data_IF_475740897448
#
_entry.id   IF_475740897448
#
_cell.length_a   1.000
_cell.length_b   1.000
_cell.length_c   1.000
_cell.angle_alpha   90.00
_cell.angle_beta   90.00
_cell.angle_gamma   90.00
#
_symmetry.space_group_name_H-M   'P 1'
#
loop_
_entity.id
_entity.type
_entity.pdbx_description
1 polymer ?
#
# COMPACT_ATOMS: atom_id res chain seq x y z
N UNK A 1 -0.75 -61.12 36.69
CA UNK A 1 -0.38 -59.81 37.27
C UNK A 1 0.46 -59.16 36.25
N UNK A 2 0.40 -59.41 34.51
CA UNK A 2 1.13 -58.66 33.24
C UNK A 2 -0.46 -57.61 33.07
N UNK A 3 -1.81 -58.34 33.66
CA UNK A 3 -3.04 -57.74 33.30
C UNK A 3 -3.00 -55.87 33.85
N UNK A 4 -2.76 -56.30 35.23
CA UNK A 4 -3.31 -55.14 36.05
C UNK A 4 -1.78 -53.58 35.79
N UNK A 5 -0.74 -54.47 35.32
CA UNK A 5 0.19 -53.32 34.95
C UNK A 5 -0.10 -52.98 33.55
N UNK A 6 -1.09 -53.33 33.03
CA UNK A 6 -0.67 -52.73 31.21
C UNK A 6 -2.53 -51.63 31.20
N UNK A 7 -3.38 -51.55 32.51
CA UNK A 7 -4.40 -50.56 32.59
C UNK A 7 -3.68 -49.35 33.19
N UNK A 8 -2.36 -49.35 34.25
CA UNK A 8 -1.69 -48.29 34.85
C UNK A 8 -0.94 -47.40 34.08
N UNK A 9 -0.14 -48.10 32.53
CA UNK A 9 0.47 -47.77 31.70
C UNK A 9 -0.59 -46.78 30.72
N UNK A 10 -2.17 -47.42 30.78
CA UNK A 10 -3.16 -46.93 29.89
C UNK A 10 -3.62 -45.77 30.42
N UNK A 11 -3.66 -45.59 31.67
CA UNK A 11 -4.31 -44.37 32.59
C UNK A 11 -3.14 -43.31 33.02
N UNK A 12 -2.17 -43.52 32.73
CA UNK A 12 -0.67 -42.14 32.58
C UNK A 12 -0.72 -41.84 31.41
N UNK A 13 -0.90 -42.46 30.27
CA UNK A 13 -0.52 -42.18 28.90
C UNK A 13 -2.06 -40.71 28.93
N UNK A 14 -3.26 -40.89 29.17
CA UNK A 14 -4.58 -40.18 29.11
C UNK A 14 -4.04 -39.09 29.94
N UNK A 15 -3.88 -39.06 30.95
CA UNK A 15 -3.16 -38.02 32.12
C UNK A 15 -2.27 -37.11 31.44
N UNK A 16 -0.98 -37.48 30.80
CA UNK A 16 -0.26 -37.08 30.55
C UNK A 16 -0.55 -36.30 29.22
N UNK A 17 -1.45 -36.59 28.40
CA UNK A 17 -1.83 -36.05 27.12
C UNK A 17 -2.20 -34.21 27.20
N UNK A 18 -3.23 -34.08 28.17
CA UNK A 18 -3.65 -32.80 28.69
C UNK A 18 -2.83 -32.18 29.64
N UNK A 19 -1.65 -32.61 29.72
CA UNK A 19 -0.32 -31.95 30.90
C UNK A 19 -0.14 -30.84 29.41
N UNK A 20 -0.52 -30.98 27.78
CA UNK A 20 0.49 -30.43 27.03
C UNK A 20 -0.33 -29.49 26.35
N UNK A 21 -1.94 -29.59 26.64
CA UNK A 21 -2.58 -28.72 26.18
C UNK A 21 -3.02 -26.87 27.04
N UNK A 22 -1.98 -26.41 27.21
CA UNK A 22 -1.88 -25.25 27.72
C UNK A 22 -2.03 -24.56 26.41
N UNK A 23 -3.42 -24.11 26.76
CA UNK A 23 -3.77 -22.80 26.25
C UNK A 23 -3.80 -22.04 25.72
N UNK A 24 -2.28 -21.81 25.39
CA UNK A 24 -1.79 -20.03 25.08
C UNK A 24 -2.49 -19.04 25.26
N UNK A 25 -3.41 -18.85 26.51
CA UNK A 25 -3.92 -16.99 26.53
C UNK A 25 -3.04 -16.33 25.78
N UNK A 26 -3.58 -15.69 24.84
CA UNK A 26 -2.90 -14.20 24.47
C UNK A 26 -2.79 -13.41 25.24
N UNK A 27 -1.20 -13.26 25.78
CA UNK A 27 -1.06 -12.37 26.82
C UNK A 27 -1.75 -10.93 26.31
N UNK A 28 -1.62 -10.09 27.14
CA UNK A 28 -2.52 -8.72 26.97
C UNK A 28 -1.39 -7.73 25.90
N UNK A 29 -0.09 -8.34 25.77
CA UNK A 29 1.04 -7.85 25.11
C UNK A 29 0.80 -8.36 23.78
N UNK A 30 0.09 -9.58 23.31
CA UNK A 30 -0.46 -9.98 21.98
C UNK A 30 -1.67 -9.26 21.30
N UNK A 31 -2.57 -9.36 22.32
CA UNK A 31 -3.53 -8.37 21.88
C UNK A 31 -3.28 -6.96 21.26
N UNK A 32 -2.68 -5.84 22.06
CA UNK A 32 -2.07 -4.37 22.05
C UNK A 32 -1.82 -5.08 20.39
N UNK A 33 -0.50 -5.84 20.08
CA UNK A 33 0.61 -5.72 18.80
C UNK A 33 -0.62 -6.01 17.94
N UNK A 34 -1.37 -6.78 18.00
CA UNK A 34 -2.29 -7.38 17.07
C UNK A 34 -3.19 -6.20 16.73
N UNK A 35 -3.90 -5.45 18.06
CA UNK A 35 -4.90 -4.65 17.30
C UNK A 35 -3.76 -3.33 16.78
N UNK A 36 -2.57 -3.10 17.10
CA UNK A 36 -1.52 -1.96 16.52
C UNK A 36 -1.81 -1.99 14.80
N UNK A 37 -1.36 -3.08 15.16
CA UNK A 37 -0.88 -4.16 13.59
C UNK A 37 -2.43 -3.64 12.93
N UNK A 38 -3.39 -4.25 13.04
CA UNK A 38 -4.56 -3.97 12.39
C UNK A 38 -4.72 -2.35 12.19
N UNK A 39 -4.63 -1.93 12.97
CA UNK A 39 -5.25 -0.19 12.94
C UNK A 39 -4.02 0.46 11.86
N UNK A 40 -2.80 0.11 11.52
CA UNK A 40 -2.09 0.47 10.61
C UNK A 40 -2.16 -0.15 9.00
N UNK A 41 -2.74 -1.58 9.30
CA UNK A 41 -3.27 -2.07 7.86
C UNK A 41 -4.47 -1.39 7.52
N UNK A 42 -5.48 -0.88 8.43
CA UNK A 42 -6.81 0.01 8.09
C UNK A 42 -6.01 1.19 7.38
N UNK A 43 -5.50 1.97 8.35
CA UNK A 43 -4.60 3.41 7.99
C UNK A 43 -4.20 3.09 6.18
N UNK A 44 -3.34 2.40 6.06
CA UNK A 44 -2.98 2.21 4.65
C UNK A 44 -3.94 1.84 3.46
N UNK A 45 -5.27 1.00 3.78
CA UNK A 45 -6.22 0.66 3.33
C UNK A 45 -6.74 2.02 2.76
N UNK A 46 -6.92 3.19 3.52
CA UNK A 46 -7.46 4.37 3.29
C UNK A 46 -6.60 5.54 3.18
N UNK A 47 -5.33 5.14 3.07
CA UNK A 47 -4.55 6.23 2.57
C UNK A 47 -4.57 6.41 1.23
N UNK A 48 -5.62 5.15 0.21
CA UNK A 48 -5.55 5.66 -1.11
C UNK A 48 -5.43 4.70 -1.84
N UNK A 49 -4.97 3.07 -1.36
CA UNK A 49 -4.55 2.04 -2.19
C UNK A 49 -5.20 1.22 -3.07
N UNK A 50 -6.61 1.90 -2.41
CA UNK A 50 -7.88 0.30 -4.02
C UNK A 50 -8.27 1.38 -4.54
N UNK A 51 -9.21 2.76 -3.88
CA UNK A 51 -9.72 3.63 -4.72
C UNK A 51 -9.27 4.51 -5.65
N UNK A 52 -8.09 5.29 -5.44
CA UNK A 52 -7.36 6.26 -6.34
C UNK A 52 -6.27 5.66 -7.66
N UNK A 53 -5.72 4.47 -7.02
CA UNK A 53 -5.30 3.54 -8.10
C UNK A 53 -6.30 3.54 -9.46
N UNK A 54 -6.93 3.32 -9.53
CA UNK A 54 -7.92 3.21 -10.28
C UNK A 54 -8.37 3.97 -11.85
N UNK A 55 -8.09 5.11 -10.93
CA UNK A 55 -8.84 6.38 -11.86
C UNK A 55 -7.46 7.49 -12.41
N UNK A 56 -7.58 7.95 -13.84
CA UNK A 56 -6.39 9.25 -14.12
C UNK A 56 -7.37 10.52 -13.74
N UNK A 57 -6.15 10.73 -12.99
CA UNK A 57 -6.53 12.13 -12.37
C UNK A 57 -6.22 13.53 -13.52
N UNK A 58 -7.46 13.85 -14.17
CA UNK A 58 -7.15 15.23 -15.11
C UNK A 58 -7.44 16.23 -15.19
N UNK A 59 -7.57 16.75 -13.57
CA UNK A 59 -7.63 17.93 -12.96
C UNK A 59 -6.54 18.06 -11.82
N UNK A 60 -5.84 19.52 -11.80
CA UNK A 60 -4.91 20.04 -10.73
C UNK A 60 -5.73 20.35 -9.35
N UNK A 61 -5.00 20.08 -8.58
CA UNK A 61 -5.40 19.98 -7.13
C UNK A 61 -5.42 19.70 -5.99
N UNK A 62 -5.83 19.45 -5.08
CA UNK A 62 -5.60 18.20 -3.86
C UNK A 62 -6.07 17.08 -4.09
N UNK A 63 -5.65 15.89 -3.60
CA UNK A 63 -5.94 14.71 -3.39
C UNK A 63 -6.58 14.82 -2.23
N UNK A 64 -6.56 15.61 -1.16
CA UNK A 64 -6.74 15.94 0.06
C UNK A 64 -6.80 13.90 1.09
N UNK A 65 -5.36 14.14 1.00
CA UNK A 65 -4.72 12.52 1.25
C UNK A 65 -4.86 13.30 3.19
N UNK A 66 -5.52 12.05 3.78
CA UNK A 66 -5.34 11.98 4.88
C UNK A 66 -3.82 12.01 5.60
N UNK A 67 -4.03 13.01 6.66
CA UNK A 67 -2.12 13.02 7.46
C UNK A 67 -2.65 12.02 8.92
N UNK A 68 -3.72 11.75 9.25
CA UNK A 68 -3.85 10.98 10.34
C UNK A 68 -5.44 10.55 9.98
N UNK A 69 -5.10 8.82 10.94
CA UNK A 69 -6.17 8.00 10.78
C UNK A 69 -6.43 7.35 12.55
N UNK A 70 -7.13 7.56 13.16
CA UNK A 70 -7.41 7.07 14.38
C UNK A 70 -6.10 7.19 15.20
N UNK A 71 -5.21 8.28 15.45
CA UNK A 71 -4.02 8.83 16.00
C UNK A 71 -2.81 8.19 15.21
N UNK A 72 -2.68 7.11 14.27
CA UNK A 72 -1.97 7.01 13.46
C UNK A 72 -1.55 8.19 12.46
N UNK A 73 -0.15 8.48 12.89
CA UNK A 73 0.23 9.61 12.06
C UNK A 73 0.88 9.00 10.09
N UNK A 74 0.24 10.07 9.41
CA UNK A 74 0.57 9.35 8.05
C UNK A 74 1.32 10.30 7.64
N UNK A 75 2.59 10.03 7.01
CA UNK A 75 3.75 11.23 6.09
C UNK A 75 3.30 10.51 4.57
N UNK A 76 3.60 11.42 3.91
CA UNK A 76 4.14 11.10 2.07
C UNK A 76 4.59 11.49 1.85
N UNK A 77 5.66 11.00 0.51
CA UNK A 77 6.67 11.44 0.26
C UNK A 77 6.48 11.32 -1.87
N UNK A 78 6.62 12.39 -2.39
CA UNK A 78 6.10 12.04 -3.76
C UNK A 78 7.46 11.86 -4.15
N UNK A 79 7.55 10.41 -5.42
CA UNK A 79 8.78 10.29 -6.18
C UNK A 79 9.06 11.73 -7.56
N UNK A 80 7.75 12.57 -7.64
CA UNK A 80 7.73 13.42 -8.17
C UNK A 80 7.44 14.29 -7.89
N UNK A 81 7.30 15.20 -7.40
CA UNK A 81 7.32 16.69 -6.77
C UNK A 81 6.63 17.70 -7.53
N UNK A 82 7.05 17.38 -8.79
CA UNK A 82 6.58 18.62 -10.15
C UNK A 82 5.27 18.00 -10.27
N UNK A 83 5.02 16.96 -10.63
CA UNK A 83 3.16 16.89 -10.67
C UNK A 83 2.53 16.36 -8.82
N UNK A 84 2.83 15.62 -8.30
CA UNK A 84 2.25 15.58 -7.33
C UNK A 84 3.65 15.83 -6.04
N UNK A 85 3.15 17.44 -4.85
CA UNK A 85 3.68 17.33 -4.13
C UNK A 85 3.77 16.14 -2.71
N UNK A 86 4.33 16.32 -1.71
CA UNK A 86 4.57 15.48 -0.74
C UNK A 86 2.81 16.05 0.42
N UNK A 87 2.25 16.78 -0.12
CA UNK A 87 0.89 17.31 0.50
C UNK A 87 -0.34 16.77 0.10
N UNK A 88 -0.02 15.77 -1.53
CA UNK A 88 -1.18 15.42 -2.53
C UNK A 88 -1.89 16.63 -3.39
N UNK A 89 -0.95 17.50 -3.61
CA UNK A 89 -1.54 18.93 -4.69
C UNK A 89 -0.90 18.21 -6.22
N UNK A 90 -1.56 18.02 -7.26
CA UNK A 90 -1.62 17.98 -8.17
C UNK A 90 -1.30 18.81 -9.13
N UNK A 91 -0.16 18.90 -10.16
CA UNK A 91 -0.19 19.43 -10.85
C UNK A 91 0.02 18.91 -12.45
N UNK A 92 -0.62 19.23 -13.32
CA UNK A 92 -0.25 18.84 -14.40
C UNK A 92 1.08 18.84 -15.54
N UNK A 93 1.22 18.05 -15.75
CA UNK A 93 2.34 17.79 -16.52
C UNK A 93 2.38 18.67 -18.27
N UNK A 94 3.26 19.97 -18.08
CA UNK A 94 3.35 20.48 -19.72
C UNK A 94 4.23 18.94 -20.72
N UNK A 95 3.95 18.11 -20.24
CA UNK A 95 4.71 17.15 -21.32
C UNK A 95 3.65 15.59 -21.55
N UNK A 96 3.81 14.80 -22.24
CA UNK A 96 3.39 13.58 -22.16
C UNK A 96 4.32 12.90 -21.86
N UNK A 97 4.17 11.33 -21.07
CA UNK A 97 5.16 9.93 -20.75
C UNK A 97 5.29 9.95 -21.79
N UNK A 98 6.70 9.84 -22.44
CA UNK A 98 7.24 8.09 -23.07
C UNK A 98 8.22 7.45 -22.24
N UNK A 99 7.11 6.07 -22.02
CA UNK A 99 7.98 5.55 -21.61
C UNK A 99 9.69 5.10 -22.21
N UNK A 100 10.26 5.03 -21.28
CA UNK A 100 11.91 5.07 -21.60
C UNK A 100 12.41 3.69 -22.72
N UNK A 101 11.35 2.87 -22.32
CA UNK A 101 11.79 1.25 -23.21
C UNK A 101 11.27 2.41 -24.67
N UNK A 102 10.28 2.96 -25.75
CA UNK A 102 9.72 3.39 -26.61
C UNK A 102 10.35 4.57 -27.53
N UNK A 103 11.98 4.87 -26.75
CA UNK A 103 12.61 5.78 -26.86
C UNK A 103 13.30 5.37 -27.86
N UNK A 104 13.76 3.84 -27.49
CA UNK A 104 14.64 3.26 -28.30
C UNK A 104 14.70 3.02 -29.54
N UNK A 105 15.66 3.69 -30.54
CA UNK A 105 15.87 3.10 -32.12
C UNK A 105 14.44 3.14 -32.93
N UNK A 106 13.59 4.23 -32.49
CA UNK A 106 11.54 4.60 -32.82
C UNK A 106 11.77 6.01 -33.61
N UNK A 107 11.19 6.10 -34.38
CA UNK A 107 11.33 7.38 -35.32
C UNK A 107 9.89 8.16 -35.10
N UNK A 108 10.13 9.45 -34.56
CA UNK A 108 9.30 10.75 -34.08
C UNK A 108 8.06 10.15 -34.41
N UNK A 109 7.42 9.68 -35.82
CA UNK A 109 6.19 9.30 -36.27
C UNK A 109 5.51 8.08 -35.42
N UNK A 110 6.48 7.54 -35.04
CA UNK A 110 5.67 6.29 -34.05
C UNK A 110 5.13 6.58 -32.84
N UNK A 111 4.83 7.76 -32.06
CA UNK A 111 4.38 7.96 -31.34
C UNK A 111 3.20 8.39 -31.16
N UNK A 112 2.29 7.90 -32.23
CA UNK A 112 0.53 8.06 -32.13
C UNK A 112 0.36 6.56 -31.68
N UNK A 113 -0.78 6.52 -30.63
CA UNK A 113 -1.25 6.33 -30.01
C UNK A 113 -0.70 5.65 -28.20
N UNK A 114 0.24 6.13 -27.93
CA UNK A 114 0.94 6.02 -26.21
C UNK A 114 -0.22 6.87 -25.45
N UNK A 115 0.58 6.11 -24.03
CA UNK A 115 -0.26 6.27 -22.92
C UNK A 115 0.48 8.01 -22.40
N UNK A 116 0.15 9.14 -22.60
CA UNK A 116 0.73 9.96 -22.05
C UNK A 116 0.61 10.13 -20.90
N UNK A 117 -0.36 9.28 -19.94
CA UNK A 117 -0.38 9.42 -19.12
C UNK A 117 0.62 9.13 -17.68
N UNK A 118 1.31 9.92 -16.63
CA UNK A 118 2.38 10.05 -15.81
C UNK A 118 2.33 9.08 -14.82
N UNK A 119 2.93 8.02 -14.80
CA UNK A 119 2.68 7.18 -13.28
C UNK A 119 3.31 7.93 -12.34
N UNK A 120 2.68 8.29 -11.18
CA UNK A 120 3.52 8.71 -10.16
C UNK A 120 2.94 7.99 -8.91
N UNK A 121 4.23 7.45 -8.33
CA UNK A 121 5.00 6.58 -6.99
C UNK A 121 5.00 7.75 -5.39
N UNK A 122 3.86 7.71 -5.09
CA UNK A 122 4.18 8.30 -3.21
C UNK A 122 4.29 7.38 -2.29
N UNK A 123 5.51 7.46 -1.43
CA UNK A 123 6.04 6.73 -0.41
C UNK A 123 5.09 7.23 0.82
N UNK A 124 4.41 6.18 1.76
CA UNK A 124 3.62 6.67 2.68
C UNK A 124 4.19 5.98 3.49
N UNK A 125 4.22 6.56 5.00
CA UNK A 125 5.31 6.15 6.02
C UNK A 125 3.77 6.31 6.92
N UNK A 126 3.41 5.27 7.71
CA UNK A 126 2.34 5.41 8.96
C UNK A 126 3.22 5.29 10.08
N UNK A 127 2.77 5.90 11.47
CA UNK A 127 3.65 5.86 13.04
C UNK A 127 2.59 5.97 13.65
N UNK A 128 2.53 4.85 14.54
CA UNK A 128 1.05 4.62 15.71
C UNK A 128 2.15 4.24 16.91
N UNK A 129 2.33 5.07 18.00
CA UNK A 129 2.78 4.36 19.18
C UNK A 129 4.48 3.65 19.20
N UNK A 130 4.67 4.47 18.24
CA UNK A 130 6.59 3.65 18.10
C UNK A 130 6.88 2.48 16.93
N UNK A 131 5.98 2.28 16.39
CA UNK A 131 5.62 1.43 15.43
C UNK A 131 5.75 1.83 14.09
N UNK A 132 6.24 1.56 13.19
CA UNK A 132 6.53 2.10 11.93
C UNK A 132 6.26 0.91 10.63
N UNK A 133 5.01 1.72 9.63
CA UNK A 133 5.13 0.88 8.68
C UNK A 133 5.11 1.69 6.93
N UNK A 134 5.15 1.46 6.39
CA UNK A 134 5.31 1.94 5.15
C UNK A 134 4.76 1.12 3.99
N UNK A 135 4.27 2.15 2.91
CA UNK A 135 3.25 1.48 1.87
C UNK A 135 3.65 2.32 0.35
N UNK A 136 2.89 2.05 -0.60
CA UNK A 136 3.54 2.75 -1.74
C UNK A 136 1.35 3.07 -2.22
N UNK A 137 1.94 4.27 -2.85
CA UNK A 137 0.38 4.38 -3.48
C UNK A 137 0.53 5.04 -5.04
N UNK A 138 0.46 4.43 -6.58
CA UNK A 138 0.59 4.17 -7.79
C UNK A 138 -0.33 5.20 -7.94
N UNK A 139 -0.41 6.53 -8.40
CA UNK A 139 -1.34 7.62 -9.35
C UNK A 139 -0.81 7.35 -10.71
N UNK A 140 -2.07 7.99 -11.29
CA UNK A 140 -1.48 8.02 -12.87
C UNK A 140 -2.33 9.39 -13.30
N UNK A 141 -1.52 10.95 -13.56
CA UNK A 141 -1.80 11.85 -13.91
C UNK A 141 -1.70 12.08 -15.42
N UNK A 142 -2.95 12.90 -16.05
CA UNK A 142 -2.98 12.93 -17.06
C UNK A 142 -2.40 14.44 -17.12
N UNK A 143 -1.39 14.70 -18.61
CA UNK A 143 -1.22 15.77 -19.05
C UNK A 143 -2.18 17.42 -18.77
N UNK A 144 -1.54 18.67 -19.20
CA UNK A 144 -2.28 19.15 -19.48
C UNK A 144 -3.15 19.62 -20.76
N UNK A 145 -4.32 20.10 -20.58
CA UNK A 145 -4.87 19.82 -21.95
C UNK A 145 -4.07 20.55 -23.22
N UNK A 146 -3.91 19.76 -24.44
CA UNK A 146 -3.17 20.26 -25.31
C UNK A 146 -1.57 19.61 -25.56
N UNK A 147 -1.39 18.83 -24.75
CA UNK A 147 -0.16 18.13 -24.03
C UNK A 147 0.11 16.98 -24.09
N UNK A 148 -0.77 16.19 -25.37
CA UNK A 148 -0.65 14.55 -25.90
C UNK A 148 0.37 14.20 -26.39
N UNK A 149 1.28 12.64 -26.32
CA UNK A 149 2.03 12.54 -27.25
C UNK A 149 1.54 12.06 -28.69
N UNK A 150 0.11 11.94 -28.77
CA UNK A 150 -0.99 12.45 -29.81
C UNK A 150 -0.85 13.55 -30.66
N UNK A 151 0.23 14.33 -30.75
CA UNK A 151 0.24 15.80 -31.10
C UNK A 151 -0.70 16.66 -32.11
N UNK A 152 -1.55 15.73 -32.90
CA UNK A 152 -2.24 15.48 -34.04
C UNK A 152 -3.91 14.95 -33.74
N UNK A 153 -4.17 14.87 -32.59
CA UNK A 153 -5.60 14.28 -32.15
C UNK A 153 -6.39 15.67 -31.67
N UNK A 154 -6.22 17.12 -31.87
CA UNK A 154 -6.70 17.93 -31.62
C UNK A 154 -6.33 18.97 -31.94
#
# INVERSE_FOLDING_TARGET
>A
MKKILLGIILSIMVFGLIACAQTEEPTETDSENYDIFRLLIEAEDLSGMSNQTKTVIRTPGSLNLPTEYQGVQILYSSRNKDIIDDNGVVTQPNECWIESRDQQGIAKEEFENLNDNWPIVIDVTMTYQGQVRTAKLLFVVAPAEGYTCNKYLG
#
